data_IF_846945964499
#
_entry.id   IF_846945964499
#
_cell.length_a   1.000
_cell.length_b   1.000
_cell.length_c   1.000
_cell.angle_alpha   90.00
_cell.angle_beta   90.00
_cell.angle_gamma   90.00
#
_symmetry.space_group_name_H-M   'P 1'
#
loop_
_entity.id
_entity.type
_entity.pdbx_description
1 polymer ?
#
# COMPACT_ATOMS: atom_id res chain seq x y z
N UNK A 1 -16.91 -16.26 -83.35
CA UNK A 1 -15.79 -15.32 -83.60
C UNK A 1 -15.65 -15.17 -85.09
N UNK A 2 -16.15 -14.57 -86.09
CA UNK A 2 -16.01 -14.64 -87.90
C UNK A 2 -14.34 -14.92 -87.79
N UNK A 3 -14.00 -15.67 -88.72
CA UNK A 3 -12.69 -16.21 -89.67
C UNK A 3 -12.26 -14.41 -90.15
N UNK A 4 -11.26 -13.94 -90.52
CA UNK A 4 -11.04 -12.93 -91.01
C UNK A 4 -10.79 -13.75 -92.11
N UNK A 5 -11.60 -12.93 -93.30
CA UNK A 5 -11.30 -12.73 -94.54
C UNK A 5 -11.29 -11.72 -95.51
N UNK A 6 -10.52 -10.18 -95.45
CA UNK A 6 -10.81 -9.29 -96.00
C UNK A 6 -9.71 -9.71 -97.01
N UNK A 7 -9.78 -8.94 -97.89
CA UNK A 7 -8.82 -8.30 -99.24
C UNK A 7 -8.58 -9.85 -100.18
N UNK A 8 -7.71 -10.18 -100.44
CA UNK A 8 -7.38 -11.87 -101.47
C UNK A 8 -5.64 -11.79 -101.38
N UNK A 9 -5.68 -12.68 -101.50
CA UNK A 9 -4.06 -13.81 -101.24
C UNK A 9 -3.85 -14.00 -102.86
N UNK A 10 -2.52 -13.42 -102.74
CA UNK A 10 -1.60 -14.46 -104.17
C UNK A 10 -0.56 -15.51 -103.48
N UNK A 11 -1.18 -16.86 -103.98
CA UNK A 11 -0.50 -17.92 -103.38
C UNK A 11 0.38 -18.70 -104.49
N UNK A 12 1.28 -19.47 -104.55
CA UNK A 12 2.20 -19.98 -105.31
C UNK A 12 2.75 -21.46 -105.16
N UNK A 13 2.45 -22.15 -106.28
CA UNK A 13 2.04 -24.06 -106.03
C UNK A 13 4.20 -23.90 -105.34
N UNK A 14 4.20 -24.20 -104.12
CA UNK A 14 5.33 -24.81 -104.22
C UNK A 14 6.24 -24.09 -103.11
N UNK A 15 5.25 -22.93 -102.52
CA UNK A 15 5.98 -21.82 -101.76
C UNK A 15 5.37 -22.20 -100.72
N UNK A 16 5.96 -21.45 -99.31
CA UNK A 16 5.11 -21.05 -98.15
C UNK A 16 4.78 -19.79 -98.33
N UNK A 17 5.27 -18.54 -99.11
CA UNK A 17 4.92 -17.28 -99.03
C UNK A 17 3.31 -17.03 -99.54
N UNK A 18 2.64 -16.18 -98.83
CA UNK A 18 0.94 -15.65 -99.02
C UNK A 18 1.16 -14.06 -98.90
N UNK A 19 0.65 -13.31 -100.18
CA UNK A 19 1.09 -12.22 -100.30
C UNK A 19 -0.34 -11.65 -100.37
N UNK A 20 -0.61 -10.71 -99.50
CA UNK A 20 -2.35 -10.16 -99.09
C UNK A 20 -2.56 -8.90 -99.88
N UNK A 21 -3.44 -8.91 -100.74
CA UNK A 21 -3.75 -7.45 -101.06
C UNK A 21 -5.10 -6.74 -100.44
N UNK A 22 -4.81 -5.72 -99.45
CA UNK A 22 -6.12 -5.51 -99.10
C UNK A 22 -6.73 -6.31 -97.68
N UNK A 23 -5.37 -6.85 -97.04
CA UNK A 23 -5.53 -7.62 -95.75
C UNK A 23 -4.87 -6.73 -94.89
N UNK A 24 -4.64 -7.38 -93.52
CA UNK A 24 -4.27 -6.21 -91.90
C UNK A 24 -3.95 -7.82 -91.39
N UNK A 25 -2.95 -8.50 -91.59
CA UNK A 25 -2.62 -9.67 -91.29
C UNK A 25 -2.04 -9.38 -89.59
N UNK A 26 -1.48 -8.58 -89.39
CA UNK A 26 -0.78 -8.42 -88.07
C UNK A 26 -1.74 -8.44 -86.98
N UNK A 27 -2.86 -7.66 -87.59
CA UNK A 27 -4.17 -7.40 -86.69
C UNK A 27 -4.78 -8.51 -86.60
N UNK A 28 -4.70 -9.67 -87.36
CA UNK A 28 -6.07 -10.61 -87.64
C UNK A 28 -5.46 -11.85 -87.25
N UNK A 29 -4.07 -12.73 -87.21
CA UNK A 29 -3.55 -13.75 -87.13
C UNK A 29 -2.56 -12.97 -86.33
N UNK A 30 -2.05 -15.02 -85.29
CA UNK A 30 -0.84 -14.85 -84.83
C UNK A 30 -0.35 -15.94 -85.83
N UNK A 31 0.94 -16.42 -85.46
CA UNK A 31 1.71 -17.54 -85.90
C UNK A 31 1.09 -18.72 -84.78
N UNK A 32 0.95 -19.62 -85.51
CA UNK A 32 0.11 -20.97 -85.52
C UNK A 32 -1.18 -20.71 -85.68
N UNK A 33 -1.73 -20.01 -86.55
CA UNK A 33 -2.91 -19.91 -86.53
C UNK A 33 -3.62 -20.57 -87.50
N UNK A 34 -4.60 -21.03 -88.03
CA UNK A 34 -5.05 -21.95 -89.21
C UNK A 34 -5.01 -20.40 -90.32
N UNK A 35 -4.97 -20.91 -91.30
CA UNK A 35 -5.00 -20.26 -92.65
C UNK A 35 -5.45 -21.21 -93.54
N UNK A 36 -7.07 -21.05 -94.34
CA UNK A 36 -7.15 -21.56 -95.05
C UNK A 36 -6.95 -21.14 -96.42
N UNK A 37 -6.58 -21.69 -97.26
CA UNK A 37 -5.84 -21.47 -98.52
C UNK A 37 -6.97 -21.15 -100.11
N UNK A 38 -6.73 -20.78 -101.27
CA UNK A 38 -8.33 -20.56 -101.92
C UNK A 38 -8.20 -22.13 -102.90
N UNK A 39 -7.34 -23.21 -102.62
CA UNK A 39 -7.55 -24.37 -102.71
C UNK A 39 -8.26 -25.04 -101.71
N UNK A 40 -8.86 -24.18 -100.63
CA UNK A 40 -9.58 -24.61 -99.27
C UNK A 40 -8.89 -25.94 -98.53
N UNK A 41 -7.16 -25.37 -98.68
CA UNK A 41 -6.68 -26.53 -97.54
C UNK A 41 -6.28 -25.74 -96.23
N UNK A 42 -5.44 -26.47 -95.45
CA UNK A 42 -5.54 -25.91 -94.24
C UNK A 42 -3.69 -26.18 -93.85
N UNK A 43 -3.52 -24.78 -93.86
CA UNK A 43 -2.21 -24.37 -93.76
C UNK A 43 -1.88 -23.54 -91.57
N UNK A 44 -0.61 -23.97 -91.46
CA UNK A 44 -0.33 -22.98 -90.26
C UNK A 44 0.10 -21.82 -90.27
N UNK A 45 -0.51 -21.01 -90.29
CA UNK A 45 0.52 -19.40 -90.25
C UNK A 45 1.65 -19.88 -89.46
N UNK A 46 3.17 -19.81 -90.23
CA UNK A 46 4.32 -19.98 -89.21
C UNK A 46 5.57 -18.74 -89.01
N UNK A 47 4.70 -17.93 -89.66
CA UNK A 47 5.46 -16.11 -90.14
C UNK A 47 4.60 -15.14 -90.44
N UNK A 48 4.41 -13.99 -89.83
CA UNK A 48 3.96 -13.26 -90.50
C UNK A 48 4.78 -11.76 -90.18
N UNK A 49 4.96 -11.46 -91.56
CA UNK A 49 6.37 -10.56 -91.93
C UNK A 49 5.17 -8.99 -92.24
N UNK A 50 4.65 -9.15 -92.81
CA UNK A 50 3.76 -7.95 -92.80
C UNK A 50 1.84 -7.93 -92.71
N UNK A 51 1.39 -6.73 -92.85
CA UNK A 51 0.26 -6.81 -93.01
C UNK A 51 -0.50 -7.93 -93.98
N UNK A 52 0.48 -7.43 -95.51
CA UNK A 52 0.24 -7.95 -96.76
C UNK A 52 1.51 -9.40 -96.63
N UNK A 53 1.82 -10.27 -95.77
CA UNK A 53 2.91 -10.92 -96.02
C UNK A 53 2.85 -11.89 -94.65
N UNK A 54 2.59 -13.06 -95.06
CA UNK A 54 2.70 -14.38 -94.18
C UNK A 54 3.36 -15.53 -94.74
N UNK A 55 4.21 -16.48 -94.30
CA UNK A 55 4.12 -17.65 -94.68
C UNK A 55 3.84 -18.93 -93.86
N UNK A 56 3.30 -19.94 -94.54
CA UNK A 56 2.54 -21.13 -94.12
C UNK A 56 3.76 -22.31 -93.97
N UNK A 57 2.78 -23.68 -93.29
CA UNK A 57 3.51 -24.51 -93.39
C UNK A 57 2.53 -25.46 -93.10
N UNK A 58 2.18 -27.00 -93.93
CA UNK A 58 2.96 -27.08 -95.14
C UNK A 58 2.90 -25.88 -96.04
N UNK A 59 4.43 -26.29 -97.43
CA UNK A 59 4.16 -25.22 -98.06
C UNK A 59 2.94 -25.83 -99.18
N UNK A 60 2.50 -24.16 -99.45
CA UNK A 60 0.89 -24.27 -100.54
C UNK A 60 1.38 -25.66 -101.57
N UNK A 61 0.07 -26.48 -101.34
CA UNK A 61 -0.22 -27.23 -102.27
C UNK A 61 -0.74 -27.40 -103.93
N UNK A 62 -1.82 -26.44 -103.80
CA UNK A 62 -2.57 -25.78 -104.66
C UNK A 62 -2.08 -25.41 -105.73
N UNK A 63 -3.14 -25.43 -107.04
CA UNK A 63 -2.29 -24.33 -108.07
C UNK A 63 -2.19 -22.84 -107.69
N UNK A 64 -1.00 -22.46 -108.34
CA UNK A 64 -0.88 -21.03 -108.09
C UNK A 64 -1.98 -20.40 -108.48
N UNK A 65 -2.69 -19.26 -107.39
CA UNK A 65 -3.54 -18.27 -107.35
C UNK A 65 -3.01 -16.91 -107.35
N UNK A 66 -3.39 -16.02 -108.31
CA UNK A 66 -2.61 -14.42 -107.96
C UNK A 66 -3.52 -14.01 -106.97
N UNK A 67 -4.89 -14.01 -107.06
CA UNK A 67 -5.98 -13.40 -106.48
C UNK A 67 -6.75 -14.47 -105.74
N UNK A 68 -6.58 -15.16 -104.80
CA UNK A 68 -7.31 -16.23 -104.29
C UNK A 68 -8.07 -15.72 -103.44
N UNK A 69 -9.41 -15.86 -102.71
CA UNK A 69 -9.97 -16.08 -101.62
C UNK A 69 -9.74 -16.73 -100.12
N UNK A 70 -9.76 -16.67 -98.95
CA UNK A 70 -8.89 -16.93 -97.96
C UNK A 70 -9.39 -17.14 -96.57
N UNK A 71 -8.71 -17.75 -95.64
CA UNK A 71 -9.97 -17.32 -94.22
C UNK A 71 -8.56 -17.51 -93.28
N UNK A 72 -8.54 -16.49 -92.20
CA UNK A 72 -8.08 -17.14 -90.74
C UNK A 72 -8.49 -17.18 -89.86
N UNK A 73 -8.43 -18.51 -89.12
CA UNK A 73 -8.88 -19.06 -88.41
C UNK A 73 -8.16 -18.78 -87.01
N UNK A 74 -7.86 -18.29 -85.57
CA UNK A 74 -7.44 -18.50 -84.25
C UNK A 74 -7.63 -19.79 -83.91
N UNK A 75 -6.13 -20.06 -83.62
CA UNK A 75 -5.99 -21.46 -83.28
C UNK A 75 -5.21 -21.82 -81.48
N UNK A 76 -6.41 -20.96 -80.94
CA UNK A 76 -5.69 -21.36 -79.68
C UNK A 76 -5.40 -22.43 -79.02
N UNK A 77 -4.20 -22.90 -78.85
CA UNK A 77 -4.15 -23.98 -78.10
C UNK A 77 -4.37 -24.37 -76.46
N UNK A 78 -5.07 -25.57 -76.02
CA UNK A 78 -5.30 -25.28 -74.59
C UNK A 78 -4.23 -24.53 -73.91
N UNK A 79 -4.64 -24.06 -73.16
CA UNK A 79 -4.26 -22.95 -72.23
C UNK A 79 -3.36 -23.40 -70.87
N UNK A 80 -2.51 -24.16 -71.43
CA UNK A 80 -1.89 -25.17 -70.49
C UNK A 80 -0.54 -25.10 -69.56
N UNK A 81 0.39 -23.80 -70.08
CA UNK A 81 0.52 -23.15 -68.99
C UNK A 81 -0.20 -22.13 -68.12
N UNK A 82 -1.13 -21.99 -68.03
CA UNK A 82 -2.19 -21.09 -67.17
C UNK A 82 -2.30 -22.26 -66.30
N UNK A 83 -2.83 -23.51 -66.58
CA UNK A 83 -3.47 -24.44 -66.02
C UNK A 83 -2.77 -24.53 -64.95
N UNK A 84 -1.45 -25.00 -65.55
CA UNK A 84 0.00 -26.03 -64.86
C UNK A 84 0.59 -25.15 -63.82
N UNK A 85 0.33 -23.31 -64.23
CA UNK A 85 0.96 -22.40 -63.00
C UNK A 85 -0.48 -22.71 -62.00
N UNK A 86 -1.36 -22.55 -62.53
CA UNK A 86 -2.30 -22.53 -61.04
C UNK A 86 -2.31 -23.67 -60.36
N UNK A 87 -1.93 -25.58 -60.67
CA UNK A 87 -2.14 -26.03 -60.64
C UNK A 87 -0.71 -26.46 -59.46
N UNK A 88 0.45 -25.92 -59.83
CA UNK A 88 1.66 -25.34 -59.19
C UNK A 88 1.10 -25.04 -58.02
N UNK A 89 0.65 -23.75 -57.88
CA UNK A 89 -0.19 -22.99 -56.81
C UNK A 89 -0.87 -23.58 -55.57
N UNK A 90 -1.97 -24.21 -56.13
CA UNK A 90 -2.67 -24.76 -55.65
C UNK A 90 -2.18 -26.38 -54.87
N UNK A 91 -1.38 -26.71 -55.27
CA UNK A 91 -0.38 -27.89 -54.86
C UNK A 91 0.36 -26.79 -53.69
N UNK A 92 1.04 -26.06 -53.77
CA UNK A 92 2.47 -25.96 -52.74
C UNK A 92 1.50 -25.15 -51.41
N UNK A 93 0.48 -24.06 -51.73
CA UNK A 93 -0.18 -23.41 -51.18
C UNK A 93 -1.73 -24.27 -50.86
N UNK A 94 -2.22 -24.81 -51.08
CA UNK A 94 -3.74 -25.57 -51.00
C UNK A 94 -4.01 -26.20 -49.60
N UNK A 95 -2.81 -26.84 -48.96
CA UNK A 95 -3.11 -27.01 -47.37
C UNK A 95 -2.72 -26.33 -46.20
N UNK A 96 -1.78 -25.02 -46.81
CA UNK A 96 -1.75 -23.97 -45.95
C UNK A 96 -2.90 -23.00 -45.99
N UNK A 97 -3.85 -22.75 -47.03
CA UNK A 97 -4.74 -21.64 -47.14
C UNK A 97 -6.24 -22.93 -46.54
N UNK A 98 -6.32 -24.39 -47.19
CA UNK A 98 -7.13 -24.87 -46.14
C UNK A 98 -7.27 -24.92 -44.89
N UNK A 99 -6.07 -24.65 -43.84
CA UNK A 99 -6.01 -24.50 -42.80
C UNK A 99 -6.87 -23.37 -42.30
N UNK A 100 -6.52 -21.85 -43.39
CA UNK A 100 -7.07 -20.68 -42.75
C UNK A 100 -8.75 -20.43 -43.13
N UNK A 101 -9.56 -21.99 -43.52
CA UNK A 101 -10.79 -21.61 -43.29
C UNK A 101 -11.50 -21.13 -44.12
N UNK A 102 -12.65 -21.34 -44.65
CA UNK A 102 -13.79 -20.13 -45.74
C UNK A 102 -13.81 -18.84 -45.46
N UNK A 103 -13.35 -18.53 -44.01
CA UNK A 103 -13.75 -16.80 -43.72
C UNK A 103 -12.64 -16.08 -43.40
N UNK A 104 -12.11 -15.66 -44.68
CA UNK A 104 -10.64 -14.81 -45.10
C UNK A 104 -10.54 -13.52 -44.05
N UNK A 105 -10.89 -13.52 -42.40
CA UNK A 105 -11.11 -12.62 -41.97
C UNK A 105 -10.05 -12.95 -40.49
N UNK A 106 -9.43 -12.00 -40.12
CA UNK A 106 -8.95 -12.29 -38.56
C UNK A 106 -9.94 -13.32 -37.82
N UNK A 107 -11.09 -13.54 -37.50
CA UNK A 107 -11.91 -13.94 -36.31
C UNK A 107 -11.73 -15.47 -37.22
N UNK A 108 -12.13 -15.34 -38.85
CA UNK A 108 -12.62 -16.80 -39.16
C UNK A 108 -11.35 -17.33 -39.26
N UNK A 109 -10.12 -17.09 -39.17
CA UNK A 109 -8.62 -17.74 -38.95
C UNK A 109 -8.57 -18.24 -38.02
N UNK A 110 -9.07 -17.37 -36.82
CA UNK A 110 -9.02 -17.91 -35.12
C UNK A 110 -9.80 -19.03 -35.26
N UNK A 111 -10.97 -18.67 -35.66
CA UNK A 111 -11.78 -19.88 -35.45
C UNK A 111 -11.46 -21.30 -36.02
N UNK A 112 -10.74 -21.14 -37.27
CA UNK A 112 -10.61 -22.26 -38.38
C UNK A 112 -9.33 -23.39 -37.25
N UNK A 113 -8.44 -22.38 -36.26
CA UNK A 113 -7.48 -22.78 -35.85
C UNK A 113 -8.17 -22.92 -34.28
N UNK A 114 -9.16 -23.45 -33.81
CA UNK A 114 -9.89 -23.36 -32.59
C UNK A 114 -9.23 -22.27 -31.42
N UNK A 115 -9.08 -21.30 -31.97
CA UNK A 115 -8.16 -20.59 -31.14
C UNK A 115 -9.26 -19.20 -30.42
N UNK A 116 -10.02 -20.28 -29.50
CA UNK A 116 -11.06 -19.66 -28.74
C UNK A 116 -10.41 -18.74 -27.39
N UNK A 117 -8.60 -18.42 -26.97
CA UNK A 117 -7.91 -17.75 -26.21
C UNK A 117 -6.92 -17.55 -26.59
N UNK A 118 -6.03 -17.17 -25.96
CA UNK A 118 -4.53 -17.18 -26.00
C UNK A 118 -3.92 -17.97 -25.85
N UNK A 119 -4.14 -18.98 -25.05
CA UNK A 119 -3.86 -20.37 -24.71
C UNK A 119 -2.85 -21.12 -25.63
N UNK A 120 -4.12 -21.35 -27.22
CA UNK A 120 -3.68 -21.41 -27.81
C UNK A 120 -2.43 -21.58 -28.98
N UNK A 121 -2.18 -20.34 -28.58
CA UNK A 121 -0.97 -19.58 -29.01
C UNK A 121 0.70 -19.88 -28.67
N UNK A 122 1.54 -20.66 -29.66
CA UNK A 122 3.03 -21.22 -28.68
C UNK A 122 3.56 -19.85 -28.31
N UNK A 123 4.19 -19.63 -27.00
CA UNK A 123 4.24 -18.21 -26.94
C UNK A 123 5.63 -18.32 -27.33
N UNK A 124 6.40 -17.19 -27.26
CA UNK A 124 7.98 -16.83 -27.07
C UNK A 124 8.56 -17.09 -26.36
N UNK A 125 9.67 -16.57 -26.72
CA UNK A 125 10.77 -16.65 -25.08
C UNK A 125 10.70 -15.30 -24.54
N UNK A 126 10.58 -14.30 -25.25
CA UNK A 126 10.36 -12.89 -24.16
C UNK A 126 8.95 -12.57 -23.67
N UNK A 127 8.07 -12.72 -24.88
CA UNK A 127 6.17 -12.25 -24.48
C UNK A 127 5.82 -13.74 -24.50
N UNK A 128 5.61 -14.02 -22.80
CA UNK A 128 5.10 -15.10 -22.33
C UNK A 128 3.78 -14.75 -21.80
N UNK A 129 2.06 -15.37 -22.35
CA UNK A 129 1.14 -14.78 -21.91
C UNK A 129 1.01 -14.95 -20.47
N UNK A 130 0.38 -14.11 -19.62
CA UNK A 130 -0.08 -14.22 -18.39
C UNK A 130 -0.55 -15.39 -17.95
N UNK A 131 -0.38 -16.69 -18.02
CA UNK A 131 -0.98 -17.80 -17.16
C UNK A 131 -1.44 -17.61 -16.08
N UNK A 132 -2.75 -17.93 -15.31
CA UNK A 132 -2.52 -17.84 -13.74
C UNK A 132 -1.20 -18.52 -12.62
N UNK A 133 -0.99 -19.66 -14.06
CA UNK A 133 0.25 -20.42 -12.85
C UNK A 133 1.64 -19.74 -13.16
N UNK A 134 1.81 -19.31 -14.71
CA UNK A 134 2.94 -18.10 -14.84
C UNK A 134 2.90 -16.70 -13.55
N UNK A 135 1.72 -16.29 -13.46
CA UNK A 135 1.69 -15.11 -13.15
C UNK A 135 1.86 -15.30 -11.20
N UNK A 136 1.67 -16.52 -11.13
CA UNK A 136 1.87 -16.98 -9.34
C UNK A 136 3.14 -17.44 -9.18
N UNK A 137 3.80 -17.69 -10.20
CA UNK A 137 5.24 -18.20 -10.40
C UNK A 137 6.21 -17.22 -10.77
N UNK A 138 5.78 -15.97 -10.74
CA UNK A 138 7.16 -15.14 -11.24
C UNK A 138 7.59 -14.35 -10.31
N UNK A 139 8.70 -15.00 -10.16
CA UNK A 139 10.01 -14.29 -8.98
C UNK A 139 10.18 -12.82 -9.05
N UNK A 140 9.60 -11.98 -7.60
CA UNK A 140 9.94 -10.61 -7.06
C UNK A 140 11.01 -10.42 -7.23
N UNK A 141 12.14 -10.83 -7.82
CA UNK A 141 13.33 -10.51 -7.79
C UNK A 141 13.82 -8.81 -7.32
N UNK A 142 14.53 -8.47 -7.07
CA UNK A 142 14.93 -7.03 -6.51
C UNK A 142 13.31 -6.11 -5.86
N UNK A 143 12.74 -7.29 -5.27
CA UNK A 143 11.67 -6.95 -3.85
C UNK A 143 13.06 -5.68 -2.73
N UNK A 144 12.85 -4.82 -2.70
CA UNK A 144 13.14 -3.86 -1.38
C UNK A 144 12.14 -4.01 -0.24
N UNK A 145 12.57 -4.77 0.93
CA UNK A 145 11.71 -4.85 1.83
C UNK A 145 12.21 -4.23 3.20
N UNK A 146 13.30 -3.42 2.98
CA UNK A 146 13.80 -2.84 4.54
C UNK A 146 13.55 -1.20 4.40
N UNK A 147 13.03 -0.32 2.81
CA UNK A 147 12.47 0.81 2.58
C UNK A 147 10.89 0.67 2.96
N UNK A 148 10.69 1.56 4.17
CA UNK A 148 8.88 1.71 4.35
C UNK A 148 8.74 2.78 3.67
N UNK A 149 7.37 3.07 3.56
CA UNK A 149 6.74 4.28 2.73
C UNK A 149 5.22 3.87 2.27
N UNK A 150 4.87 5.24 1.66
CA UNK A 150 3.21 5.47 1.05
C UNK A 150 3.84 4.72 -0.19
N UNK A 151 2.78 3.98 -0.58
CA UNK A 151 2.68 3.58 -2.40
C UNK A 151 2.55 4.80 -2.80
N UNK A 152 3.04 5.38 -3.49
CA UNK A 152 3.11 6.59 -4.92
C UNK A 152 2.31 5.99 -5.72
N UNK A 153 2.28 7.14 -6.64
CA UNK A 153 1.81 6.18 -8.30
C UNK A 153 2.71 6.64 -9.50
N UNK A 154 4.09 7.08 -9.05
CA UNK A 154 5.30 6.88 -9.31
C UNK A 154 5.86 5.58 -9.36
N UNK A 155 5.41 4.53 -8.26
CA UNK A 155 6.18 3.24 -8.05
C UNK A 155 6.02 2.61 -8.69
N UNK A 156 7.01 1.37 -9.25
CA UNK A 156 7.02 0.45 -9.78
C UNK A 156 6.13 -0.80 -8.83
N UNK A 157 5.37 -1.98 -9.15
CA UNK A 157 4.62 -2.96 -8.40
C UNK A 157 5.58 -3.05 -7.34
N UNK A 158 6.68 -3.48 -7.67
CA UNK A 158 8.17 -4.10 -6.60
C UNK A 158 7.88 -3.36 -5.48
N UNK A 159 8.33 -1.72 -6.15
CA UNK A 159 8.89 -1.21 -5.18
C UNK A 159 7.32 -1.18 -4.06
N UNK A 160 6.18 -0.78 -4.55
CA UNK A 160 4.87 -0.97 -3.51
C UNK A 160 4.89 -2.39 -2.57
N UNK A 161 4.88 -3.09 -3.58
CA UNK A 161 5.23 -4.24 -2.59
C UNK A 161 6.13 -4.38 -1.96
N UNK A 162 7.26 -3.84 -2.26
CA UNK A 162 8.36 -3.83 -1.06
C UNK A 162 7.67 -2.49 0.09
N UNK A 163 7.66 -1.43 -0.10
CA UNK A 163 7.20 -0.40 0.51
C UNK A 163 6.14 -1.27 1.39
N UNK A 164 5.00 -1.71 1.29
CA UNK A 164 3.93 -2.65 2.20
C UNK A 164 4.31 -3.64 2.88
N UNK A 165 5.13 -4.30 2.45
CA UNK A 165 5.77 -5.48 3.24
C UNK A 165 7.13 -4.71 4.09
N UNK A 166 7.67 -4.13 3.76
CA UNK A 166 8.54 -3.16 5.13
C UNK A 166 7.75 -2.44 6.03
N UNK A 167 6.95 -1.96 5.72
CA UNK A 167 5.67 -1.03 6.68
C UNK A 167 4.98 -2.52 7.61
N UNK A 168 4.46 -3.72 6.77
CA UNK A 168 4.40 -4.69 7.96
C UNK A 168 5.29 -4.82 9.05
N UNK A 169 6.72 -5.08 8.32
CA UNK A 169 7.82 -5.65 9.20
C UNK A 169 8.10 -4.85 9.70
N UNK A 170 7.77 -3.43 9.76
CA UNK A 170 7.78 -1.84 11.18
C UNK A 170 7.22 -2.22 11.74
N UNK A 171 5.78 -2.86 12.24
CA UNK A 171 4.67 -2.92 12.74
C UNK A 171 4.64 -4.65 13.64
N UNK A 172 5.87 -5.50 13.71
CA UNK A 172 5.55 -6.81 13.69
C UNK A 172 7.26 -6.46 14.57
N UNK A 173 8.02 -5.98 14.24
CA UNK A 173 9.44 -6.05 15.25
C UNK A 173 9.36 -5.83 16.58
N UNK A 174 10.30 -6.53 17.46
CA UNK A 174 10.04 -6.90 19.19
C UNK A 174 10.80 -5.56 19.82
N UNK A 175 11.09 -4.53 19.10
CA UNK A 175 11.41 -3.03 19.75
C UNK A 175 11.14 -1.39 18.76
N UNK A 176 9.87 -1.57 18.12
CA UNK A 176 9.38 -0.35 16.92
C UNK A 176 7.97 0.04 18.25
N UNK A 177 8.56 1.10 18.88
CA UNK A 177 7.17 1.92 19.40
C UNK A 177 6.56 2.45 18.67
N UNK A 178 5.27 2.19 18.75
CA UNK A 178 4.44 2.48 17.76
C UNK A 178 3.54 3.63 18.50
N UNK A 179 3.84 5.23 18.31
CA UNK A 179 3.56 6.45 18.65
C UNK A 179 2.20 6.79 19.19
N UNK A 180 1.46 7.18 19.96
CA UNK A 180 0.51 7.22 20.79
C UNK A 180 -0.24 8.01 19.70
N UNK A 181 0.14 8.97 18.75
CA UNK A 181 -0.42 9.42 17.39
C UNK A 181 -1.10 8.50 16.40
N UNK A 182 0.01 7.48 16.32
CA UNK A 182 -0.59 6.08 15.24
C UNK A 182 -1.21 5.01 16.01
N UNK A 183 -1.68 5.19 17.40
CA UNK A 183 -2.59 3.93 17.68
C UNK A 183 -2.05 3.23 18.36
N UNK A 184 -0.82 3.27 19.03
CA UNK A 184 -0.13 2.27 19.64
C UNK A 184 -0.55 1.33 20.89
N UNK A 185 -2.15 2.28 21.43
CA UNK A 185 -2.12 1.86 22.98
C UNK A 185 -4.11 2.18 22.15
N UNK A 186 -4.48 1.96 21.15
CA UNK A 186 -5.70 2.24 20.75
C UNK A 186 -6.71 3.20 20.57
N UNK A 187 -5.58 4.26 21.11
CA UNK A 187 -6.30 6.15 21.03
C UNK A 187 -4.59 6.75 20.51
N UNK A 188 -5.02 7.96 19.71
CA UNK A 188 -4.34 9.26 19.38
C UNK A 188 -3.68 10.25 20.16
N UNK A 189 -4.54 10.23 21.51
CA UNK A 189 -4.25 11.28 22.77
C UNK A 189 -3.52 10.61 23.52
N UNK A 190 -2.88 11.50 24.41
CA UNK A 190 -2.29 11.09 25.50
C UNK A 190 -2.99 11.15 26.52
N UNK A 191 -4.38 11.44 26.59
CA UNK A 191 -5.43 11.44 27.38
C UNK A 191 -6.18 10.52 27.24
N UNK A 192 -6.36 10.07 26.15
CA UNK A 192 -7.58 8.20 25.66
C UNK A 192 -6.34 7.42 25.55
N UNK A 193 -5.01 6.99 25.50
CA UNK A 193 -4.42 6.10 26.07
C UNK A 193 -4.00 6.00 27.70
N UNK A 194 -4.33 6.95 28.32
CA UNK A 194 -4.02 6.43 29.50
C UNK A 194 -5.61 5.95 29.99
N UNK A 195 -6.75 6.02 29.58
CA UNK A 195 -8.03 5.68 29.44
C UNK A 195 -7.99 4.49 28.75
N UNK A 196 -7.79 3.95 27.83
CA UNK A 196 -7.29 2.73 27.15
C UNK A 196 -6.41 1.81 28.01
N UNK A 197 -5.25 2.29 28.54
CA UNK A 197 -4.74 1.66 29.56
C UNK A 197 -5.39 1.46 30.65
N UNK A 198 -5.99 1.47 31.34
CA UNK A 198 -7.27 1.62 32.65
C UNK A 198 -6.16 2.64 33.71
N UNK A 199 -5.15 3.59 33.22
CA UNK A 199 -4.76 4.51 34.54
C UNK A 199 -5.37 4.78 34.91
N UNK A 200 -5.61 5.24 36.33
CA UNK A 200 -6.21 6.03 37.22
C UNK A 200 -5.57 7.58 37.57
N UNK A 201 -6.10 8.62 38.16
CA UNK A 201 -5.66 9.52 38.39
C UNK A 201 -4.48 9.69 38.94
N UNK A 202 -4.20 9.19 40.32
CA UNK A 202 -2.52 8.25 41.22
C UNK A 202 -1.73 8.52 39.39
N UNK A 203 -1.91 7.53 38.63
CA UNK A 203 -0.63 7.53 37.90
C UNK A 203 -0.30 8.65 36.86
N UNK A 204 -0.82 10.04 37.26
CA UNK A 204 -0.63 11.21 36.82
C UNK A 204 0.03 11.94 38.01
N UNK A 205 -0.30 12.00 39.44
CA UNK A 205 -0.28 12.55 40.35
C UNK A 205 1.47 12.17 40.55
N UNK A 206 2.29 13.44 41.04
CA UNK A 206 3.56 13.12 41.45
C UNK A 206 3.46 12.67 43.05
N UNK A 207 4.31 11.63 43.16
CA UNK A 207 4.25 11.66 44.36
C UNK A 207 4.20 11.94 45.90
N UNK A 208 5.25 13.03 45.51
CA UNK A 208 5.78 13.77 46.72
C UNK A 208 5.73 15.29 46.45
N UNK A 209 5.25 16.34 46.80
CA UNK A 209 4.55 17.57 45.98
C UNK A 209 3.63 18.74 46.91
N UNK A 210 3.57 19.82 46.21
CA UNK A 210 1.99 20.09 47.26
C UNK A 210 0.93 19.51 46.56
N UNK A 211 0.25 19.01 47.88
CA UNK A 211 -1.08 18.63 47.91
C UNK A 211 -2.35 19.35 47.76
N UNK A 212 -3.16 19.57 47.00
CA UNK A 212 -4.22 20.53 46.53
C UNK A 212 -5.18 19.24 46.76
N UNK A 213 -6.62 20.29 46.27
CA UNK A 213 -7.56 19.65 46.23
C UNK A 213 -8.83 20.99 45.69
N UNK A 214 -10.24 20.31 44.87
CA UNK A 214 -10.98 21.12 44.41
C UNK A 214 -12.21 20.57 44.62
N UNK A 215 -12.92 21.13 45.33
CA UNK A 215 -14.72 20.89 46.10
C UNK A 215 -13.97 19.07 46.74
N UNK A 216 -13.51 18.87 46.90
CA UNK A 216 -13.51 17.83 47.51
C UNK A 216 -12.52 16.74 46.98
N UNK A 217 -11.99 16.80 45.46
CA UNK A 217 -11.15 16.04 44.54
C UNK A 217 -10.12 16.70 45.05
N UNK A 218 -8.74 15.24 45.22
CA UNK A 218 -7.38 15.81 44.79
C UNK A 218 -7.00 15.86 43.35
N UNK A 219 -6.32 16.98 43.60
CA UNK A 219 -5.74 17.53 42.64
C UNK A 219 -4.11 17.95 42.40
N UNK A 220 -4.00 17.98 43.47
CA UNK A 220 -2.00 17.88 42.85
C UNK A 220 -1.68 16.81 43.67
N UNK A 221 -0.34 16.41 44.43
CA UNK A 221 0.41 15.07 44.15
C UNK A 221 -0.04 14.90 45.81
N UNK A 222 0.51 13.07 45.81
CA UNK A 222 0.16 12.63 47.15
C UNK A 222 0.15 12.78 48.43
N UNK A 223 0.99 13.21 48.41
CA UNK A 223 2.09 13.41 50.04
C UNK A 223 2.65 14.83 49.50
N UNK A 224 2.03 15.74 51.25
CA UNK A 224 2.69 17.05 50.93
C UNK A 224 3.59 16.78 52.15
N UNK A 225 4.86 17.07 52.24
CA UNK A 225 5.62 17.22 53.96
C UNK A 225 6.11 18.68 53.65
N UNK A 226 6.21 19.16 55.04
CA UNK A 226 6.61 20.97 55.37
C UNK A 226 7.32 20.88 56.79
N UNK A 227 8.17 21.68 56.71
CA UNK A 227 8.33 22.17 58.40
C UNK A 227 8.51 23.20 58.25
N UNK A 228 8.21 24.29 59.97
CA UNK A 228 8.26 25.28 60.11
C UNK A 228 8.59 25.32 61.49
N UNK A 229 8.66 27.08 61.66
CA UNK A 229 9.30 27.30 63.07
C UNK A 229 8.04 26.16 63.90
N UNK A 230 7.63 25.77 64.05
CA UNK A 230 6.19 25.07 64.98
C UNK A 230 6.72 23.83 64.95
N UNK A 231 7.35 23.28 64.19
CA UNK A 231 7.22 21.50 63.66
C UNK A 231 7.31 21.23 62.33
N UNK A 232 6.42 19.96 61.86
CA UNK A 232 6.95 19.55 61.01
C UNK A 232 5.00 18.58 60.20
N UNK A 233 5.01 19.13 59.14
CA UNK A 233 3.38 18.42 58.76
C UNK A 233 3.89 17.73 57.58
N UNK A 234 2.76 16.76 57.49
CA UNK A 234 2.57 15.54 56.12
C UNK A 234 1.15 15.69 56.18
N UNK A 235 0.63 16.18 54.87
CA UNK A 235 -0.70 16.12 54.42
C UNK A 235 -0.93 15.10 53.34
N UNK A 236 -1.82 14.68 53.33
CA UNK A 236 -2.16 13.26 51.96
C UNK A 236 -3.69 13.71 51.38
N UNK A 237 -3.17 13.10 50.33
CA UNK A 237 -4.22 13.26 49.00
C UNK A 237 -5.50 13.34 49.22
N UNK A 238 -5.82 12.36 49.98
CA UNK A 238 -7.65 11.73 50.55
C UNK A 238 -8.50 13.02 51.82
N UNK A 239 -6.97 13.86 52.15
CA UNK A 239 -7.49 14.93 53.02
C UNK A 239 -7.00 14.86 54.70
N UNK A 240 -6.36 14.17 55.12
CA UNK A 240 -5.30 13.92 56.40
C UNK A 240 -4.52 14.52 56.18
N UNK A 241 -4.06 15.26 57.63
CA UNK A 241 -3.13 15.42 58.11
C UNK A 241 -2.44 15.23 59.44
N UNK A 242 -1.17 15.05 59.35
CA UNK A 242 -0.40 15.21 60.68
C UNK A 242 0.41 16.40 61.00
N UNK A 243 0.55 16.94 62.04
CA UNK A 243 1.57 17.08 62.49
C UNK A 243 2.01 17.26 64.12
N UNK A 244 3.41 17.52 63.70
CA UNK A 244 4.15 16.73 64.80
C UNK A 244 5.21 18.22 65.37
N UNK A 245 5.23 18.24 66.93
CA UNK A 245 5.94 19.32 67.06
C UNK A 245 6.87 18.68 68.80
N UNK A 246 8.32 18.68 68.88
CA UNK A 246 8.84 18.58 69.79
C UNK A 246 9.76 19.83 70.73
N UNK A 247 9.56 20.11 71.76
CA UNK A 247 9.95 22.03 72.24
C UNK A 247 10.55 21.10 73.46
N UNK A 248 11.97 21.55 73.62
CA UNK A 248 12.50 21.18 74.68
C UNK A 248 12.12 22.85 75.47
N UNK A 249 12.05 22.27 77.26
CA UNK A 249 12.31 23.29 77.95
C UNK A 249 13.23 22.93 78.68
N UNK A 250 14.09 23.44 79.00
CA UNK A 250 15.33 22.97 79.36
C UNK A 250 15.47 23.39 80.68
N UNK A 251 14.58 24.22 81.54
CA UNK A 251 14.82 24.17 82.88
C UNK A 251 13.39 24.46 83.58
N UNK A 252 12.45 23.88 83.67
CA UNK A 252 10.90 23.88 84.37
C UNK A 252 11.29 23.41 85.82
N UNK A 253 10.54 24.32 86.14
CA UNK A 253 10.02 23.92 88.08
C UNK A 253 8.63 23.25 88.24
N UNK A 254 8.39 22.64 88.85
CA UNK A 254 7.41 21.77 89.19
C UNK A 254 7.40 21.46 90.89
N UNK A 255 6.86 22.80 91.34
CA UNK A 255 6.94 23.16 92.57
C UNK A 255 4.99 23.76 93.78
N UNK A 256 4.43 24.05 92.56
CA UNK A 256 3.30 24.67 92.80
C UNK A 256 2.15 23.10 93.32
N UNK A 257 2.00 23.26 94.53
CA UNK A 257 1.08 22.20 95.26
C UNK A 257 -0.40 21.73 94.45
N UNK A 258 -0.64 20.62 94.37
CA UNK A 258 -1.77 20.71 93.64
C UNK A 258 -2.63 19.05 93.85
N UNK A 259 -2.84 19.34 95.63
CA UNK A 259 -3.34 18.08 96.22
C UNK A 259 -2.21 17.08 96.74
N UNK A 260 -2.22 15.66 96.50
CA UNK A 260 -0.82 15.17 96.53
C UNK A 260 -0.28 14.63 95.59
N UNK A 261 0.35 16.20 94.52
CA UNK A 261 0.84 16.34 93.18
C UNK A 261 1.78 17.34 93.61
N UNK A 262 2.53 17.58 92.40
CA UNK A 262 2.66 18.57 91.96
C UNK A 262 2.69 19.34 90.66
N UNK A 263 2.44 20.24 90.28
CA UNK A 263 2.25 21.07 88.85
C UNK A 263 3.59 22.15 88.92
N UNK A 264 4.19 22.28 87.42
CA UNK A 264 5.09 23.20 87.07
C UNK A 264 4.02 24.26 86.34
N UNK A 265 4.17 25.39 85.89
CA UNK A 265 3.69 26.55 85.09
C UNK A 265 3.74 25.57 83.63
N UNK A 266 2.43 26.23 82.83
CA UNK A 266 2.26 25.27 81.77
C UNK A 266 3.16 25.54 80.44
N UNK A 267 3.08 24.72 79.52
CA UNK A 267 3.96 24.68 78.40
C UNK A 267 2.31 25.34 77.69
N UNK A 268 2.74 26.84 77.28
CA UNK A 268 2.00 27.53 76.08
C UNK A 268 1.45 26.96 75.67
N UNK A 269 -0.05 27.17 74.56
CA UNK A 269 -0.75 26.58 73.00
C UNK A 269 0.37 27.17 72.09
N UNK A 270 0.50 26.55 71.18
CA UNK A 270 1.04 26.76 70.40
C UNK A 270 0.86 26.64 69.20
N UNK A 271 1.52 27.48 67.47
CA UNK A 271 0.18 26.95 66.37
C UNK A 271 0.85 26.05 66.21
N UNK A 272 -0.56 25.28 65.31
CA UNK A 272 -0.11 24.43 64.30
C UNK A 272 1.15 24.58 62.84
N UNK A 273 1.96 23.52 63.26
CA UNK A 273 3.11 24.30 61.61
C UNK A 273 1.97 24.16 60.49
N UNK A 274 1.12 23.54 60.06
CA UNK A 274 -0.12 24.21 59.31
C UNK A 274 -1.62 23.89 59.65
N UNK A 275 -2.72 24.80 59.62
CA UNK A 275 -3.97 24.87 60.43
C UNK A 275 -4.89 23.32 59.66
N UNK A 276 -5.68 23.08 60.27
CA UNK A 276 -6.27 22.35 59.99
C UNK A 276 -8.10 22.82 59.40
N UNK A 277 -9.25 21.85 59.02
CA UNK A 277 -10.20 22.93 58.92
C UNK A 277 -11.35 22.43 59.65
N UNK A 278 -11.35 21.80 60.93
CA UNK A 278 -11.77 21.04 62.09
C UNK A 278 -10.65 20.91 63.02
N UNK A 279 -10.95 20.78 64.23
CA UNK A 279 -10.60 20.44 65.43
C UNK A 279 -9.94 19.06 65.65
N UNK A 280 -8.50 19.10 65.69
CA UNK A 280 -7.77 17.61 65.12
C UNK A 280 -7.96 16.94 66.42
N UNK A 281 -7.56 15.31 66.49
CA UNK A 281 -7.50 14.76 67.80
C UNK A 281 -5.40 14.92 67.91
N UNK A 282 -5.65 15.09 69.20
CA UNK A 282 -4.29 15.91 69.46
C UNK A 282 -3.60 14.42 70.96
N UNK A 283 -2.01 14.19 70.81
CA UNK A 283 -2.41 13.44 71.80
C UNK A 283 -0.35 14.87 72.40
N UNK A 284 -0.83 14.44 73.34
CA UNK A 284 0.92 15.43 73.67
C UNK A 284 1.42 14.86 75.49
N UNK A 285 2.66 14.96 75.22
CA UNK A 285 3.46 13.96 75.91
C UNK A 285 4.65 15.18 76.62
N UNK A 286 5.29 14.37 77.80
CA UNK A 286 6.22 15.01 78.53
C UNK A 286 7.49 13.60 78.26
N UNK A 287 8.68 14.12 77.92
CA UNK A 287 9.53 13.22 78.17
C UNK A 287 10.79 14.23 78.89
N UNK A 288 10.81 14.06 80.43
CA UNK A 288 11.56 14.06 81.08
C UNK A 288 13.04 13.57 81.31
N UNK A 289 14.11 14.34 81.67
CA UNK A 289 15.35 14.14 81.52
C UNK A 289 16.03 12.50 82.72
N UNK A 290 15.15 12.88 83.94
CA UNK A 290 15.08 12.01 84.96
C UNK A 290 13.91 11.85 85.58
N UNK A 291 13.56 11.32 86.41
CA UNK A 291 11.94 10.92 87.29
C UNK A 291 10.84 11.02 86.36
N UNK A 292 9.87 11.06 86.94
CA UNK A 292 8.59 10.87 86.31
C UNK A 292 8.03 12.11 86.01
N UNK A 293 6.95 12.61 84.95
CA UNK A 293 6.56 13.69 84.68
C UNK A 293 5.28 13.10 83.86
N UNK A 294 3.79 13.70 84.11
CA UNK A 294 2.68 13.58 83.11
C UNK A 294 2.19 14.59 82.69
N UNK A 295 1.20 14.50 81.61
CA UNK A 295 0.83 15.82 81.02
C UNK A 295 -0.81 15.90 81.01
N UNK A 296 -1.14 17.22 81.83
CA UNK A 296 -2.39 17.65 81.81
C UNK A 296 -2.84 18.56 81.46
N UNK A 297 -3.48 18.60 80.36
CA UNK A 297 -4.16 19.17 79.20
C UNK A 297 -5.15 20.30 79.99
N UNK A 298 -4.56 21.59 79.44
CA UNK A 298 -5.62 22.95 79.92
C UNK A 298 -6.28 23.50 78.76
N UNK A 299 -7.56 23.85 78.44
CA UNK A 299 -7.76 24.73 77.55
C UNK A 299 -8.45 23.66 76.27
N UNK A 300 -9.00 24.18 75.18
CA UNK A 300 -9.20 23.39 74.07
C UNK A 300 -8.67 23.53 73.14
N UNK A 301 -8.33 22.36 72.06
CA UNK A 301 -6.95 22.43 70.71
C UNK A 301 -8.32 23.26 69.85
N UNK A 302 -7.79 23.63 69.06
CA UNK A 302 -8.80 24.48 68.30
C UNK A 302 -8.42 24.22 66.52
N UNK A 303 -8.95 24.75 65.48
CA UNK A 303 -7.85 24.74 64.25
C UNK A 303 -7.08 24.94 64.30
N UNK A 304 -6.06 25.57 64.41
CA UNK A 304 -5.16 26.35 64.19
C UNK A 304 -3.98 26.25 65.70
N UNK A 305 -4.33 25.62 66.49
CA UNK A 305 -3.96 25.59 68.09
C UNK A 305 -3.90 24.51 68.57
N UNK A 306 -2.57 24.41 69.57
CA UNK A 306 -2.76 22.90 70.56
C UNK A 306 -2.55 23.88 71.63
N UNK A 307 -3.48 23.10 72.18
CA UNK A 307 -3.93 23.28 73.60
C UNK A 307 -2.50 23.69 74.33
N UNK A 308 -2.78 24.58 76.15
CA UNK A 308 -1.62 24.15 76.59
C UNK A 308 -1.87 23.25 77.70
N UNK A 309 -0.74 22.96 78.18
CA UNK A 309 -0.45 21.98 78.70
C UNK A 309 0.59 21.89 80.17
N UNK A 310 0.38 21.34 81.32
CA UNK A 310 1.08 21.32 82.66
C UNK A 310 1.31 19.66 82.54
N UNK A 311 3.16 20.46 83.26
CA UNK A 311 3.70 18.90 83.85
C UNK A 311 3.23 18.95 85.03
N UNK A 312 3.21 17.99 85.60
CA UNK A 312 2.79 16.93 87.10
C UNK A 312 3.51 16.29 87.19
N UNK A 313 4.09 16.11 88.46
CA UNK A 313 4.87 15.40 89.43
C UNK A 313 4.32 14.88 90.50
N UNK A 314 4.59 13.95 91.31
CA UNK A 314 4.86 13.14 92.58
C UNK A 314 5.22 13.78 93.20
N UNK A 315 6.39 14.48 92.72
CA UNK A 315 7.68 14.95 93.85
C UNK A 315 8.02 16.29 93.19
N UNK A 316 8.31 17.03 94.17
CA UNK A 316 8.92 18.53 93.77
C UNK A 316 9.58 18.27 93.07
N UNK A 317 10.43 19.45 91.95
CA UNK A 317 11.30 19.23 91.34
C UNK A 317 11.87 20.65 91.30
N UNK A 318 12.89 21.42 91.69
CA UNK A 318 13.29 22.80 91.47
C UNK A 318 13.74 23.28 90.09
N UNK A 319 14.53 22.05 89.46
CA UNK A 319 14.69 22.23 87.81
C UNK A 319 14.87 20.83 87.20
N UNK A 320 14.52 20.75 86.09
CA UNK A 320 14.07 19.77 85.18
C UNK A 320 14.23 20.15 83.81
N UNK A 321 14.96 19.48 83.06
CA UNK A 321 14.79 19.78 81.46
C UNK A 321 13.65 18.26 80.99
N UNK A 322 12.39 19.15 80.21
CA UNK A 322 11.81 18.49 79.72
C UNK A 322 11.58 18.23 78.28
N UNK A 323 11.25 17.22 77.62
CA UNK A 323 10.78 17.86 75.73
C UNK A 323 9.52 17.90 75.80
N UNK A 324 8.62 18.51 75.45
CA UNK A 324 7.37 18.17 74.95
C UNK A 324 6.84 17.60 73.88
N UNK A 325 6.45 16.27 73.34
CA UNK A 325 6.24 16.04 72.37
C UNK A 325 4.72 16.06 71.79
N UNK A 326 4.05 16.28 70.47
CA UNK A 326 3.29 16.67 70.09
C UNK A 326 2.99 16.21 68.94
N UNK A 327 1.53 15.52 68.62
CA UNK A 327 1.38 14.93 67.85
C UNK A 327 -0.47 14.96 67.30
N UNK A 328 -0.60 15.50 66.39
CA UNK A 328 -2.29 16.03 66.02
C UNK A 328 -2.43 15.52 64.79
N UNK A 329 -3.82 14.72 64.34
CA UNK A 329 -4.10 14.12 63.20
C UNK A 329 -5.52 14.79 62.88
N UNK A 330 -5.91 15.12 61.88
CA UNK A 330 -7.38 16.14 61.57
C UNK A 330 -7.52 16.10 59.85
N UNK A 331 -7.92 17.24 59.49
CA UNK A 331 -7.74 17.11 57.83
C UNK A 331 -7.90 18.55 58.05
N UNK A 332 -7.42 18.70 56.75
CA UNK A 332 -6.78 20.19 55.98
C UNK A 332 -7.99 20.66 54.54
N UNK A 333 -9.07 19.84 54.26
CA UNK A 333 -9.87 20.08 53.39
C UNK A 333 -11.15 19.06 53.66
#
# INVERSE_FOLDING_TARGET
MPWYKAGTVSVTQNSNAVIGTGTAFIANARVGDAFRGPDGGWYEVTNIASDAALSIAPIYQGSTSASGAYALAPMHGYVKDSADALRSLVNQFGGVLAVLGQTPTTAGVRAALNLTNTDGLPEGATNKYMTASGVRAITLSGIDVVTPGAVASTDSILLALGKLQATKADLSGTNKTVSIAQGGTGAATVVDARTALGLKKAALADIVGTVSQSSGVPTGSIIETGTTANGTFTKFADGTMICRSSTVYASTSILAVAGAVFNGSPAPSQVYPAAFVGVPATIQYFEPSTGQVWAATTGVSTSSLWSAVYPFSQVQVSSLSLTLHRIAYGRWF
#
